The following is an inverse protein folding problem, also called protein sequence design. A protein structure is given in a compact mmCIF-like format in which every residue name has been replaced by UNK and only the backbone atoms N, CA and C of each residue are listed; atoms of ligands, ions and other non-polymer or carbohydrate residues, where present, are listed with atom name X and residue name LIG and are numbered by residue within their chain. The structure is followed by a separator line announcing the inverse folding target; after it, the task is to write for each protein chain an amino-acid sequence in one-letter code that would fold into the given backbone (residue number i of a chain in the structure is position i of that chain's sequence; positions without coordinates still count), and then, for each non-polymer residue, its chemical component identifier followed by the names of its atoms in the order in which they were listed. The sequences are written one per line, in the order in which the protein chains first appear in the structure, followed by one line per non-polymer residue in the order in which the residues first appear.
data_IF_678149977086
#
_entry.id   IF_678149977086
#
_cell.length_a   1.000
_cell.length_b   1.000
_cell.length_c   1.000
_cell.angle_alpha   90.00
_cell.angle_beta   90.00
_cell.angle_gamma   90.00
#
_symmetry.space_group_name_H-M   'P 1'
#
loop_
_entity.id
_entity.type
_entity.pdbx_description
1 polymer ?
#
# COMPACT_ATOMS: atom_id res chain seq x y z
N UNK A 1 23.37 2.77 13.09
CA UNK A 1 23.42 2.73 12.01
C UNK A 1 22.22 3.92 11.45
N UNK A 2 22.09 4.82 11.07
CA UNK A 2 21.26 5.49 11.05
C UNK A 2 20.50 4.76 9.47
N UNK A 3 19.61 4.23 9.54
CA UNK A 3 18.82 3.97 8.20
C UNK A 3 18.62 4.95 7.07
N UNK A 4 19.09 5.15 6.11
CA UNK A 4 18.72 6.03 5.01
C UNK A 4 17.36 6.52 4.93
N UNK A 5 17.12 7.63 5.04
CA UNK A 5 15.77 7.99 4.87
C UNK A 5 15.08 7.45 3.15
N UNK A 6 13.77 7.12 3.36
CA UNK A 6 13.50 6.37 2.23
C UNK A 6 11.96 7.85 2.03
N UNK A 7 12.62 8.27 0.31
CA UNK A 7 11.81 9.43 -0.01
C UNK A 7 10.32 8.73 -0.76
N UNK A 8 8.88 9.23 -0.33
CA UNK A 8 8.20 9.28 -1.27
C UNK A 8 8.17 10.01 -2.43
N UNK A 9 7.64 9.97 -3.62
CA UNK A 9 7.65 10.74 -4.99
C UNK A 9 6.23 10.48 -5.59
N UNK A 10 5.30 11.62 -5.46
CA UNK A 10 4.00 11.45 -6.64
C UNK A 10 4.22 11.19 -8.30
N UNK A 11 3.61 9.92 -8.40
CA UNK A 11 3.87 9.57 -10.05
C UNK A 11 3.01 10.33 -10.67
N UNK A 12 3.99 10.95 -11.69
CA UNK A 12 3.25 12.35 -12.96
C UNK A 12 2.26 11.35 -13.68
N UNK A 13 0.98 11.70 -14.17
CA UNK A 13 0.17 11.33 -14.93
C UNK A 13 0.71 10.12 -15.78
N UNK A 14 1.68 10.40 -16.70
CA UNK A 14 2.41 9.82 -17.73
C UNK A 14 2.70 8.21 -16.74
N UNK A 15 3.54 8.51 -15.89
CA UNK A 15 3.86 7.32 -15.25
C UNK A 15 2.45 6.88 -14.22
N UNK A 16 1.11 7.04 -13.86
CA UNK A 16 0.42 6.72 -13.38
C UNK A 16 -0.18 5.53 -14.57
N UNK A 17 -0.56 6.24 -15.35
CA UNK A 17 -1.11 5.26 -16.77
C UNK A 17 -0.37 3.78 -16.99
N UNK A 18 1.08 4.55 -16.75
CA UNK A 18 2.06 2.55 -16.94
C UNK A 18 2.45 2.01 -15.95
N UNK A 19 1.99 2.24 -13.96
CA UNK A 19 2.27 2.42 -12.91
C UNK A 19 2.40 0.64 -12.66
N UNK A 20 1.35 0.22 -13.45
CA UNK A 20 1.40 -1.64 -12.75
C UNK A 20 1.73 -2.34 -13.96
N UNK A 21 2.05 -2.04 -14.83
CA UNK A 21 2.87 -2.33 -16.24
C UNK A 21 4.16 -2.21 -15.18
N UNK A 22 4.65 -1.32 -15.04
CA UNK A 22 6.66 -0.95 -14.51
C UNK A 22 6.77 -1.58 -13.52
N UNK A 23 5.71 -1.50 -12.29
CA UNK A 23 6.53 -1.96 -11.04
C UNK A 23 6.03 -3.50 -10.89
N UNK A 24 4.88 -4.06 -11.33
CA UNK A 24 4.48 -5.76 -11.40
C UNK A 24 4.27 -6.17 -13.02
N UNK A 25 4.55 -5.51 -14.01
CA UNK A 25 4.29 -5.98 -15.05
C UNK A 25 4.66 -7.63 -15.77
N UNK A 26 5.37 -8.33 -14.24
CA UNK A 26 5.63 -9.47 -14.93
C UNK A 26 5.39 -10.35 -13.78
N UNK A 27 4.31 -9.92 -13.13
CA UNK A 27 3.52 -10.72 -12.04
C UNK A 27 2.16 -11.12 -12.64
N UNK A 28 2.29 -12.31 -12.70
CA UNK A 28 0.79 -12.90 -12.97
C UNK A 28 -0.49 -12.18 -12.44
N UNK A 29 -1.63 -11.33 -12.93
CA UNK A 29 -2.56 -10.82 -12.53
C UNK A 29 -2.47 -9.70 -12.37
N UNK A 30 -1.47 -9.38 -12.72
CA UNK A 30 -1.19 -7.73 -11.97
C UNK A 30 -2.48 -6.30 -12.28
N UNK A 31 -2.49 -6.83 -13.31
CA UNK A 31 -3.82 -5.57 -13.86
C UNK A 31 -5.17 -6.21 -13.34
N UNK A 32 -5.50 -6.64 -11.99
CA UNK A 32 -6.42 -6.74 -10.95
C UNK A 32 -5.90 -5.89 -9.85
N UNK A 33 -4.13 -5.82 -9.71
CA UNK A 33 -4.16 -5.29 -8.11
C UNK A 33 -4.69 -4.11 -7.80
N UNK A 34 -5.13 -3.06 -8.91
CA UNK A 34 -5.52 -1.73 -8.33
C UNK A 34 -7.40 -1.91 -8.25
N UNK A 35 -7.82 -2.60 -8.46
CA UNK A 35 -9.36 -3.10 -7.68
C UNK A 35 -9.30 -4.05 -6.65
N UNK A 36 -8.34 -4.69 -6.51
CA UNK A 36 -8.40 -5.80 -5.57
C UNK A 36 -7.50 -4.98 -4.39
N UNK A 37 -6.67 -4.00 -4.33
CA UNK A 37 -6.67 -2.48 -3.14
C UNK A 37 -7.66 -1.76 -3.18
N UNK A 38 -8.62 -0.96 -3.76
CA UNK A 38 -10.09 -0.70 -3.42
C UNK A 38 -10.82 -1.54 -2.95
N UNK A 39 -10.88 -2.39 -3.28
CA UNK A 39 -11.74 -3.51 -2.79
C UNK A 39 -11.42 -3.60 -1.44
N UNK A 40 -10.33 -4.28 -0.96
CA UNK A 40 -9.71 -4.20 0.26
C UNK A 40 -9.75 -2.78 1.41
N UNK A 41 -9.75 -2.02 0.60
CA UNK A 41 -9.90 -0.73 1.54
C UNK A 41 -11.61 -0.48 1.86
N UNK A 42 -12.58 -1.00 0.94
CA UNK A 42 -14.24 -0.58 1.01
C UNK A 42 -14.13 -1.74 1.91
N UNK A 43 -14.12 -2.91 1.72
CA UNK A 43 -14.00 -4.19 3.05
C UNK A 43 -13.18 -3.79 4.69
N UNK A 44 -11.93 -2.57 4.65
CA UNK A 44 -11.80 -2.47 5.88
C UNK A 44 -12.21 -1.07 6.56
N UNK A 45 -12.57 -0.44 5.56
CA UNK A 45 -13.23 1.36 6.13
C UNK A 45 -14.64 1.86 5.42
N UNK A 46 -15.03 1.02 6.79
CA UNK A 46 -16.60 1.94 6.27
C UNK A 46 -17.02 3.19 6.09
N UNK A 47 -16.08 3.91 5.96
CA UNK A 47 -16.02 4.95 5.37
C UNK A 47 -16.14 5.80 4.27
N UNK A 48 -15.15 4.62 3.66
CA UNK A 48 -14.37 4.46 2.22
C UNK A 48 -15.22 4.29 1.32
N UNK A 49 -15.55 5.26 0.20
CA UNK A 49 -16.97 4.80 -0.56
C UNK A 49 -16.44 5.13 -2.01
N UNK A 50 -14.74 4.98 -1.98
CA UNK A 50 -14.33 4.90 -3.52
C UNK A 50 -13.54 6.43 -3.20
N UNK A 51 -13.20 6.87 -4.37
CA UNK A 51 -12.18 8.13 -4.38
C UNK A 51 -11.33 8.37 -5.39
N UNK A 52 -10.58 9.21 -5.41
CA UNK A 52 -9.18 9.39 -6.45
C UNK A 52 -8.53 8.75 -5.32
N UNK A 53 -6.77 8.14 -6.25
CA UNK A 53 -5.98 7.55 -5.65
C UNK A 53 -4.66 7.90 -5.43
N UNK A 54 -3.77 8.13 -4.52
CA UNK A 54 -2.47 8.76 -5.11
C UNK A 54 -1.13 7.95 -5.68
N UNK A 55 -0.42 7.63 -6.57
CA UNK A 55 0.33 6.75 -6.92
C UNK A 55 2.05 7.39 -6.47
N UNK A 56 2.45 6.72 -5.98
CA UNK A 56 3.87 6.73 -5.49
C UNK A 56 4.82 5.65 -5.76
N UNK A 57 5.80 6.47 -5.93
CA UNK A 57 7.53 5.48 -6.08
C UNK A 57 8.40 5.89 -4.56
N UNK A 58 9.08 4.83 -4.46
CA UNK A 58 9.82 4.82 -2.95
C UNK A 58 11.42 5.30 -3.77
N UNK A 59 12.07 5.95 -2.64
CA UNK A 59 13.78 6.03 -3.20
C UNK A 59 14.67 4.55 -3.76
N UNK A 60 14.06 3.64 -2.41
CA UNK A 60 14.42 1.92 -2.71
C UNK A 60 14.08 1.55 -3.86
N UNK A 61 13.19 1.95 -4.79
CA UNK A 61 12.39 1.18 -5.82
C UNK A 61 11.44 0.29 -5.39
N UNK A 62 10.18 1.02 -4.26
CA UNK A 62 9.24 0.63 -3.68
C UNK A 62 8.44 1.48 -4.48
N UNK A 63 7.04 0.99 -4.48
CA UNK A 63 5.94 1.73 -5.10
C UNK A 63 4.23 1.62 -4.44
N UNK A 64 3.53 2.02 -4.14
CA UNK A 64 2.22 1.95 -3.51
C UNK A 64 1.52 2.67 -3.98
N UNK A 65 0.01 3.13 -3.57
CA UNK A 65 -1.04 3.89 -3.51
C UNK A 65 -1.78 4.14 -2.40
N UNK A 66 -2.35 5.32 -2.28
CA UNK A 66 -3.33 5.87 -1.16
C UNK A 66 -4.41 6.52 -1.37
N UNK A 67 -5.27 6.20 -0.84
CA UNK A 67 -6.47 7.16 -1.22
C UNK A 67 -6.59 8.98 -1.27
N UNK A 68 -6.82 9.53 -1.46
CA UNK A 68 -6.97 10.99 -1.52
C UNK A 68 -8.22 11.61 -1.01
N UNK A 69 -8.54 11.20 0.02
CA UNK A 69 -9.99 11.94 0.31
C UNK A 69 -9.52 12.89 1.02
N UNK A 70 -11.07 14.21 1.77
CA UNK A 70 -10.52 15.05 2.57
C UNK A 70 -10.97 14.88 3.68
N UNK A 71 -10.77 13.37 4.53
CA UNK A 71 -11.10 13.40 5.40
C UNK A 71 -9.00 13.02 6.30
N UNK A 72 -9.06 13.31 7.37
CA UNK A 72 -8.29 13.90 8.70
C UNK A 72 -7.52 12.88 8.33
N UNK A 73 -8.40 11.21 9.29
CA UNK A 73 -7.98 9.61 9.51
C UNK A 73 -8.82 9.19 8.94
N UNK A 74 -9.13 7.75 9.08
CA UNK A 74 -9.51 6.69 8.42
C UNK A 74 -9.72 5.65 9.20
N UNK A 75 -10.68 5.14 9.87
CA UNK A 75 -11.04 3.93 11.18
C UNK A 75 -10.66 3.11 10.08
N UNK A 76 -9.62 2.05 10.09
CA UNK A 76 -9.90 0.66 9.52
C UNK A 76 -9.84 -0.59 10.17
N UNK A 77 -10.22 -1.21 10.43
CA UNK A 77 -10.55 -2.36 10.66
C UNK A 77 -10.09 -3.65 10.07
N UNK A 78 -9.16 -4.55 10.84
CA UNK A 78 -8.78 -5.70 9.16
C UNK A 78 -9.42 -6.74 10.19
N UNK A 79 -10.41 -7.42 9.62
CA UNK A 79 -10.81 -8.64 10.06
C UNK A 79 -10.80 -9.88 10.24
N UNK A 80 -9.09 -10.09 9.52
CA UNK A 80 -8.49 -11.33 9.24
C UNK A 80 -7.52 -11.59 11.01
N UNK A 81 -7.37 -10.69 11.46
CA UNK A 81 -6.61 -10.49 13.00
C UNK A 81 -7.50 -9.38 14.02
N UNK A 82 -8.12 -9.00 13.75
CA UNK A 82 -9.53 -8.37 14.51
C UNK A 82 -8.80 -6.79 15.50
N UNK A 83 -7.70 -6.63 14.41
CA UNK A 83 -7.09 -5.42 14.81
C UNK A 83 -7.71 -4.41 14.23
N UNK A 84 -8.28 -2.94 15.01
CA UNK A 84 -8.62 -1.75 14.65
C UNK A 84 -7.29 -0.42 14.55
N UNK A 85 -7.09 0.58 13.90
CA UNK A 85 -6.54 1.95 14.06
C UNK A 85 -7.34 2.84 12.94
N UNK A 86 -7.03 3.85 14.22
CA UNK A 86 -7.37 5.46 13.17
C UNK A 86 -5.69 5.57 12.33
N UNK A 87 -6.07 5.66 11.36
CA UNK A 87 -4.83 6.16 10.49
C UNK A 87 -5.28 7.37 9.38
N UNK A 88 -3.89 8.18 8.85
CA UNK A 88 -4.11 8.85 8.17
C UNK A 88 -4.68 8.13 6.47
N UNK A 89 -4.89 8.80 4.77
CA UNK A 89 -4.75 8.15 4.19
C UNK A 89 -3.69 7.52 3.34
N UNK A 90 -2.69 8.16 3.70
CA UNK A 90 -1.45 7.12 3.59
C UNK A 90 -1.16 5.96 4.11
N UNK A 91 -1.40 6.50 5.36
CA UNK A 91 -0.86 4.82 6.11
C UNK A 91 -1.79 3.82 6.26
N UNK A 92 -3.06 4.38 5.98
CA UNK A 92 -3.91 3.08 5.20
C UNK A 92 -3.54 2.70 3.68
N UNK A 93 -3.43 3.42 3.01
CA UNK A 93 -2.76 2.75 1.58
C UNK A 93 -1.43 1.90 1.53
N UNK A 94 -0.49 2.65 2.51
CA UNK A 94 0.75 1.66 3.33
C UNK A 94 -0.18 -0.01 3.59
N UNK A 95 -0.80 0.39 4.38
CA UNK A 95 -1.43 -1.08 5.17
C UNK A 95 -1.68 -2.34 4.16
N UNK A 96 -3.07 -1.96 3.48
CA UNK A 96 -3.69 -2.35 2.64
C UNK A 96 -2.61 -3.08 1.10
N UNK A 97 -1.68 -2.31 1.09
CA UNK A 97 -0.53 -2.49 0.02
C UNK A 97 -0.01 -3.91 0.58
N UNK A 98 0.61 -3.47 1.64
CA UNK A 98 1.54 -4.79 2.24
C UNK A 98 0.75 -5.76 2.43
N UNK A 99 -0.33 -5.81 3.21
CA UNK A 99 -1.35 -7.28 3.21
C UNK A 99 -1.46 -8.11 1.52
N UNK A 100 -1.86 -6.62 0.35
CA UNK A 100 -1.92 -7.18 -1.08
C UNK A 100 -0.39 -7.80 -1.55
N UNK A 101 0.58 -7.65 -1.31
CA UNK A 101 1.80 -7.45 -1.57
C UNK A 101 2.10 -8.90 -0.90
N UNK A 102 1.78 -9.14 0.40
CA UNK A 102 1.98 -10.30 1.22
C UNK A 102 1.46 -11.19 0.73
N UNK A 103 -0.35 -11.51 0.15
CA UNK A 103 -0.56 -12.43 0.35
C UNK A 103 -0.74 -12.93 -1.13
N UNK A 104 -0.19 -12.26 -2.50
CA UNK A 104 -0.03 -12.75 -3.89
C UNK A 104 1.03 -12.66 -4.03
N UNK A 105 2.31 -12.58 -3.11
CA UNK A 105 3.35 -13.12 -3.30
C UNK A 105 3.48 -14.86 -2.60
N UNK A 106 2.44 -15.28 -2.22
CA UNK A 106 2.16 -16.53 -1.78
C UNK A 106 1.52 -17.61 -2.82
N UNK A 107 0.69 -16.65 -3.58
CA UNK A 107 -0.39 -17.04 -4.11
C UNK A 107 0.21 -17.09 -6.06
N UNK A 108 1.63 -16.49 -6.40
CA UNK A 108 2.16 -16.42 -7.32
C UNK A 108 3.69 -16.80 -7.28
N UNK A 109 4.07 -16.73 -6.22
CA UNK A 109 5.56 -17.25 -6.08
C UNK A 109 6.56 -16.43 -6.95
N UNK A 110 6.06 -14.87 -6.36
CA UNK A 110 6.76 -13.88 -7.20
C UNK A 110 7.65 -13.37 -6.63
N UNK A 111 9.02 -13.39 -6.35
CA UNK A 111 10.21 -12.72 -5.93
C UNK A 111 10.02 -10.97 -5.92
N UNK A 112 8.72 -10.74 -7.38
CA UNK A 112 9.01 -9.18 -7.44
C UNK A 112 8.17 -8.91 -6.33
N UNK A 113 6.74 -9.50 -5.62
CA UNK A 113 6.18 -9.26 -5.20
C UNK A 113 6.61 -9.08 -3.31
N UNK A 114 7.58 -10.06 -3.47
CA UNK A 114 8.48 -9.97 -1.87
C UNK A 114 9.46 -8.86 -1.69
N UNK A 115 10.07 -8.58 -2.88
CA UNK A 115 10.72 -7.81 -2.47
C UNK A 115 9.87 -5.98 -2.92
N UNK A 116 8.49 -6.03 -3.13
CA UNK A 116 7.78 -4.61 -3.50
C UNK A 116 7.47 -4.91 -1.83
N UNK A 117 6.79 -5.49 -1.21
CA UNK A 117 6.84 -5.85 0.31
C UNK A 117 7.90 -5.36 0.98
N UNK A 118 8.95 -6.38 1.12
CA UNK A 118 10.28 -5.28 1.89
C UNK A 118 10.68 -3.75 1.44
N UNK A 119 10.42 -3.57 0.51
CA UNK A 119 10.84 -1.92 -0.10
C UNK A 119 9.71 -1.31 0.75
N UNK A 120 8.61 -1.80 0.58
CA UNK A 120 7.39 -0.68 1.06
C UNK A 120 7.18 -1.07 2.50
N UNK A 121 7.62 -1.96 2.73
CA UNK A 121 7.81 -2.03 4.57
C UNK A 121 8.94 -1.13 5.40
N UNK A 122 9.87 -1.24 4.34
CA UNK A 122 10.89 -0.91 5.15
C UNK A 122 10.97 0.99 4.97
N UNK A 123 9.98 1.96 4.17
CA UNK A 123 9.61 2.76 4.58
C UNK A 123 8.73 2.98 5.31
N UNK A 124 7.53 1.84 5.75
CA UNK A 124 6.23 1.41 6.65
C UNK A 124 6.87 1.97 7.58
N UNK A 125 8.50 1.51 8.01
CA UNK A 125 8.82 1.45 9.56
C UNK A 125 9.70 2.60 9.52
N UNK A 126 10.31 3.69 8.89
CA UNK A 126 9.77 5.23 8.64
C UNK A 126 8.77 6.30 9.04
N UNK A 127 7.89 5.69 8.48
CA UNK A 127 6.58 6.70 8.91
C UNK A 127 5.83 6.88 10.38
N UNK A 128 5.62 8.43 10.42
CA UNK A 128 5.38 8.52 11.54
C UNK A 128 4.36 7.51 12.42
N UNK A 129 3.34 7.22 11.83
CA UNK A 129 1.91 5.56 11.84
C UNK A 129 2.77 4.21 12.09
N UNK A 130 4.06 4.26 11.90
CA UNK A 130 4.41 2.92 11.47
C UNK A 130 3.87 2.04 12.80
N UNK A 131 3.58 2.44 14.34
CA UNK A 131 2.73 0.95 14.94
C UNK A 131 1.70 1.38 15.02
N UNK A 132 0.70 2.12 14.16
CA UNK A 132 -0.59 1.78 13.84
C UNK A 132 -1.03 0.89 12.50
N UNK A 133 0.29 1.35 11.39
CA UNK A 133 0.68 0.55 10.24
C UNK A 133 0.90 -1.33 10.95
N UNK A 134 1.63 -1.36 11.33
CA UNK A 134 2.54 -3.01 11.86
C UNK A 134 1.07 -3.10 12.36
N UNK A 135 0.36 -2.73 13.64
CA UNK A 135 -0.72 -3.29 14.23
C UNK A 135 -2.00 -3.76 13.60
N UNK A 136 -2.51 -3.02 12.45
CA UNK A 136 -3.14 -3.52 11.03
C UNK A 136 -2.72 -4.59 10.75
N UNK A 137 -1.85 -5.05 10.03
CA UNK A 137 -1.07 -6.00 9.47
C UNK A 137 -0.29 -7.29 10.06
N UNK A 138 -0.41 -7.29 11.47
CA UNK A 138 -0.30 -8.63 12.19
C UNK A 138 -0.63 -9.81 11.97
#
# INVERSE_FOLDING_TARGET
MTLKPIISTPASNRQRTHFWQTHFGNVKGFSTFEVVIFTTMGQFCEDYHGGYWEYCTLSNGGAFIYPDLNQEELTLFNPHNGNEANVSCEAAGIAVCLMMYSLWSFQTESDILVDRFYQLRDYAAQHPERSAIFHLID
#
